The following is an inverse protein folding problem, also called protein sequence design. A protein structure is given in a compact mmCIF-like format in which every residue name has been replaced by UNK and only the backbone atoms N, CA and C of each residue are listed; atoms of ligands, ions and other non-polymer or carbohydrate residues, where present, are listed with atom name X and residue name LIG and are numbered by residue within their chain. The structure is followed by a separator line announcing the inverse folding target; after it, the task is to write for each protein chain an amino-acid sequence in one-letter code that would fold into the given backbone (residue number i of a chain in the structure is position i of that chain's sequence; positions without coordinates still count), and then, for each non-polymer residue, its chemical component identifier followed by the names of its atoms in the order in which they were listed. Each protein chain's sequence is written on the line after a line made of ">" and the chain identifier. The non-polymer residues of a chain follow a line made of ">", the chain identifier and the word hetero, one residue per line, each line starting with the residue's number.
data_IF_855311329110
#
_entry.id   IF_855311329110
#
_cell.length_a   1.000
_cell.length_b   1.000
_cell.length_c   1.000
_cell.angle_alpha   90.00
_cell.angle_beta   90.00
_cell.angle_gamma   90.00
#
_symmetry.space_group_name_H-M   'P 1'
#
loop_
_entity.id
_entity.type
_entity.pdbx_description
1 polymer ?
#
# COMPACT_ATOMS: atom_id res chain seq x y z
N UNK A 1 14.97 16.18 -20.75
CA UNK A 1 15.23 15.25 -19.60
C UNK A 1 13.66 15.26 -19.10
N UNK A 2 12.99 13.86 -18.77
CA UNK A 2 12.23 13.77 -17.57
C UNK A 2 12.29 14.55 -16.39
N UNK A 3 11.03 15.20 -15.56
CA UNK A 3 11.67 15.78 -14.23
C UNK A 3 12.19 13.88 -13.75
N UNK A 4 12.87 14.02 -12.32
CA UNK A 4 13.10 13.08 -11.73
C UNK A 4 11.98 12.60 -11.19
N UNK A 5 11.00 13.44 -10.41
CA UNK A 5 9.49 12.98 -10.26
C UNK A 5 9.01 12.41 -11.28
N UNK A 6 8.95 12.69 -12.59
CA UNK A 6 8.11 11.76 -13.31
C UNK A 6 8.80 10.52 -13.94
N UNK A 7 10.38 10.20 -13.70
CA UNK A 7 11.15 9.03 -13.65
C UNK A 7 10.78 8.11 -12.42
N UNK A 8 10.30 9.05 -11.05
CA UNK A 8 10.32 8.06 -10.07
C UNK A 8 8.64 7.53 -9.89
N UNK A 9 7.47 8.34 -10.53
CA UNK A 9 6.02 8.20 -11.03
C UNK A 9 5.92 7.43 -11.99
N UNK A 10 6.83 7.18 -13.16
CA UNK A 10 7.30 6.16 -13.93
C UNK A 10 7.27 4.72 -13.48
N UNK A 11 8.36 4.41 -12.54
CA UNK A 11 8.76 2.83 -11.67
C UNK A 11 8.14 2.67 -10.88
N UNK A 12 7.25 3.50 -10.40
CA UNK A 12 6.41 3.25 -9.59
C UNK A 12 5.12 2.41 -10.52
N UNK A 13 4.67 3.12 -11.41
CA UNK A 13 3.62 2.84 -12.12
C UNK A 13 3.60 1.32 -12.60
N UNK A 14 4.66 1.36 -13.95
CA UNK A 14 5.72 -0.19 -14.08
C UNK A 14 5.25 -0.91 -12.86
N UNK A 15 5.39 -0.80 -11.64
CA UNK A 15 5.77 -2.03 -10.79
C UNK A 15 4.81 -2.31 -10.32
N UNK A 16 3.20 -1.20 -9.97
CA UNK A 16 1.91 -1.77 -9.91
C UNK A 16 1.34 -2.44 -10.68
N UNK A 17 1.35 -1.68 -12.31
CA UNK A 17 0.73 -2.60 -13.55
C UNK A 17 1.38 -4.21 -13.65
N UNK A 18 2.91 -4.06 -13.91
CA UNK A 18 2.70 -5.31 -13.38
C UNK A 18 2.11 -6.49 -12.55
N UNK A 19 1.87 -6.06 -11.56
CA UNK A 19 1.12 -6.71 -10.31
C UNK A 19 -0.42 -6.17 -9.75
N UNK A 20 -0.79 -5.97 -10.97
CA UNK A 20 -2.33 -5.61 -11.02
C UNK A 20 -3.49 -6.51 -10.80
N UNK A 21 -2.70 -8.09 -10.97
CA UNK A 21 -3.43 -9.35 -10.57
C UNK A 21 -3.62 -9.01 -9.29
N UNK A 22 -2.81 -8.60 -8.39
CA UNK A 22 -2.60 -8.72 -7.00
C UNK A 22 -3.38 -7.53 -6.40
N UNK A 23 -4.23 -7.03 -7.09
CA UNK A 23 -4.92 -5.58 -6.78
C UNK A 23 -6.51 -6.14 -6.36
N UNK A 24 -6.78 -5.62 -5.40
CA UNK A 24 -8.42 -5.44 -4.93
C UNK A 24 -8.67 -4.27 -4.44
N UNK A 25 -10.32 -3.77 -4.69
CA UNK A 25 -10.97 -3.32 -4.21
C UNK A 25 -11.11 -3.07 -2.69
N UNK A 26 -11.02 -2.50 -1.45
CA UNK A 26 -10.34 -2.56 -0.36
C UNK A 26 -12.00 -1.65 -0.05
N UNK A 27 -12.19 -0.65 -0.32
CA UNK A 27 -12.91 0.09 0.42
C UNK A 27 -13.84 0.58 -0.87
N UNK A 28 -14.80 0.86 -0.65
CA UNK A 28 -15.71 1.61 -1.94
C UNK A 28 -16.03 2.68 -1.57
N UNK A 29 -15.36 3.93 -0.62
CA UNK A 29 -15.92 5.12 0.10
C UNK A 29 -16.97 5.04 1.07
N UNK A 30 -17.01 6.46 2.43
CA UNK A 30 -17.83 6.60 2.89
C UNK A 30 -17.10 5.56 4.28
N UNK A 31 -18.72 5.62 5.63
CA UNK A 31 -17.94 5.11 6.64
C UNK A 31 -17.11 3.96 6.90
N UNK A 32 -16.20 3.84 7.67
CA UNK A 32 -15.35 2.69 7.52
C UNK A 32 -16.24 1.45 8.70
N UNK A 33 -16.23 0.23 7.40
CA UNK A 33 -17.02 -0.76 7.92
C UNK A 33 -16.12 -2.00 8.10
N UNK A 34 -15.20 -1.88 9.36
CA UNK A 34 -14.31 -3.16 9.21
C UNK A 34 -14.43 -4.47 9.32
N UNK A 35 -15.81 -5.01 9.90
CA UNK A 35 -16.24 -6.10 9.13
C UNK A 35 -16.13 -6.69 7.45
N UNK A 36 -16.47 -5.42 6.97
CA UNK A 36 -16.81 -5.57 5.65
C UNK A 36 -15.46 -5.67 5.36
N UNK A 37 -14.70 -5.06 5.14
CA UNK A 37 -13.22 -4.62 4.37
C UNK A 37 -12.62 -6.05 5.07
N UNK A 38 -12.22 -6.55 6.19
CA UNK A 38 -11.30 -8.02 6.95
C UNK A 38 -12.09 -9.05 5.75
N UNK A 39 -13.74 -8.74 5.69
CA UNK A 39 -14.03 -10.16 4.57
C UNK A 39 -13.33 -10.23 3.61
N UNK A 40 -13.31 -9.11 2.60
CA UNK A 40 -12.83 -8.81 1.15
C UNK A 40 -11.49 -9.00 1.61
N UNK A 41 -10.54 -9.08 2.53
CA UNK A 41 -9.23 -9.15 3.05
C UNK A 41 -8.92 -10.47 2.75
N UNK A 42 -9.72 -11.72 3.67
CA UNK A 42 -9.92 -13.06 3.76
C UNK A 42 -10.00 -13.32 2.52
N UNK A 43 -10.49 -13.13 1.72
CA UNK A 43 -11.31 -13.67 0.83
C UNK A 43 -10.27 -13.35 -0.44
N UNK A 44 -9.72 -12.10 -0.55
CA UNK A 44 -8.15 -12.16 -1.26
C UNK A 44 -7.30 -12.91 -0.65
N UNK A 45 -7.14 -12.80 0.36
CA UNK A 45 -5.35 -13.48 1.25
C UNK A 45 -5.96 -14.46 1.74
N UNK A 46 -5.94 -15.66 1.46
CA UNK A 46 -6.72 -17.04 2.19
C UNK A 46 -5.11 -17.44 2.77
N UNK A 47 -4.14 -17.62 2.50
CA UNK A 47 -3.46 -17.92 3.53
C UNK A 47 -2.32 -16.83 3.98
N UNK A 48 -1.30 -17.01 4.83
CA UNK A 48 -0.76 -16.15 5.38
C UNK A 48 0.39 -16.14 4.66
N UNK A 49 1.64 -15.15 4.48
CA UNK A 49 2.57 -15.00 3.09
C UNK A 49 3.48 -13.32 3.33
N UNK A 50 4.12 -13.29 3.38
CA UNK A 50 5.07 -12.30 3.50
C UNK A 50 5.12 -11.78 2.08
N UNK A 51 4.33 -10.52 2.63
CA UNK A 51 3.92 -9.80 1.48
C UNK A 51 4.14 -8.37 1.45
N UNK A 52 4.88 -7.67 0.46
CA UNK A 52 4.38 -5.77 0.16
C UNK A 52 2.96 -5.89 0.11
N UNK A 53 2.22 -4.38 0.63
CA UNK A 53 0.83 -3.87 0.38
C UNK A 53 1.26 -2.88 0.17
N UNK A 54 0.49 -2.20 -1.17
CA UNK A 54 0.37 -0.46 -1.39
C UNK A 54 -1.15 -0.21 -1.21
N UNK A 55 -1.31 0.69 -0.48
CA UNK A 55 -2.93 1.33 -0.42
C UNK A 55 -2.87 2.92 -1.06
N UNK A 56 -3.55 2.92 -2.11
CA UNK A 56 -3.97 3.73 -2.67
C UNK A 56 -5.23 4.38 -3.20
N UNK A 57 -5.17 5.22 -3.70
CA UNK A 57 -7.01 5.81 -3.71
C UNK A 57 -7.20 4.91 -5.33
N UNK A 58 -8.36 4.66 -5.55
CA UNK A 58 -8.51 4.12 -7.11
C UNK A 58 -8.58 5.20 -7.72
N UNK A 59 -8.82 6.24 -7.92
CA UNK A 59 -8.81 7.57 -8.67
C UNK A 59 -8.14 8.02 -9.10
N UNK A 60 -6.42 7.81 -7.98
CA UNK A 60 -5.08 8.37 -8.42
C UNK A 60 -4.37 6.95 -7.96
N UNK A 61 -4.60 5.88 -8.87
CA UNK A 61 -3.53 4.89 -8.06
C UNK A 61 -1.71 4.91 -8.66
N UNK A 62 -1.45 6.10 -9.02
CA UNK A 62 -0.04 6.26 -9.10
C UNK A 62 0.59 7.39 -7.46
N UNK A 63 -0.51 7.87 -6.64
CA UNK A 63 -0.01 8.13 -5.41
C UNK A 63 -0.11 7.28 -4.56
N UNK A 64 0.66 6.43 -4.20
CA UNK A 64 0.53 5.74 -3.07
C UNK A 64 0.29 6.24 -1.78
N UNK A 65 -1.13 6.17 -0.80
CA UNK A 65 -1.04 7.02 0.74
C UNK A 65 -0.43 5.69 1.68
N UNK A 66 -0.28 4.40 1.58
CA UNK A 66 0.68 3.72 2.14
C UNK A 66 1.57 2.59 1.89
N UNK A 67 2.60 2.53 2.07
CA UNK A 67 3.54 1.52 1.44
C UNK A 67 4.06 0.85 3.14
N UNK A 68 3.48 -0.90 2.95
CA UNK A 68 4.36 -1.68 4.00
C UNK A 68 4.43 -2.87 4.12
N UNK A 69 4.71 -3.52 4.74
CA UNK A 69 5.10 -5.18 4.61
C UNK A 69 4.21 -6.09 6.06
N UNK A 70 3.86 -7.07 5.65
CA UNK A 70 3.94 -8.52 6.54
C UNK A 70 3.50 -9.90 6.26
N UNK A 71 4.16 -10.60 7.64
CA UNK A 71 4.15 -11.69 7.13
C UNK A 71 2.73 -12.44 7.41
N UNK A 72 1.67 -11.76 7.66
CA UNK A 72 -0.13 -12.12 8.28
C UNK A 72 -0.69 -10.73 7.88
N UNK A 73 -1.43 -10.16 6.28
CA UNK A 73 -1.37 -8.93 5.86
C UNK A 73 -2.57 -8.25 6.60
N UNK A 74 -3.69 -9.99 6.43
CA UNK A 74 -4.78 -9.66 7.05
C UNK A 74 -4.96 -9.41 8.42
N UNK A 75 -3.83 -9.82 9.68
CA UNK A 75 -3.59 -9.50 10.84
C UNK A 75 -3.16 -7.88 11.14
N UNK A 76 -2.72 -7.76 10.26
CA UNK A 76 -1.49 -6.05 9.83
C UNK A 76 -2.50 -5.62 9.60
N UNK A 77 -3.66 -5.61 8.91
CA UNK A 77 -4.87 -5.00 8.50
C UNK A 77 -5.91 -4.65 9.41
N UNK A 78 -5.85 -5.42 10.48
CA UNK A 78 -7.16 -5.62 11.51
C UNK A 78 -6.14 -5.06 12.56
N UNK A 79 -4.63 -4.74 12.50
CA UNK A 79 -4.55 -3.49 13.61
C UNK A 79 -4.79 -2.39 13.36
N UNK A 80 -4.49 -2.24 12.16
CA UNK A 80 -5.01 -0.67 11.55
C UNK A 80 -6.10 -0.33 11.57
N UNK A 81 -6.86 -1.18 11.20
CA UNK A 81 -8.94 -0.75 11.31
C UNK A 81 -9.23 -0.56 12.48
N UNK A 82 -8.33 -1.15 13.69
CA UNK A 82 -8.74 -1.50 15.05
C UNK A 82 -7.81 0.11 15.65
N UNK A 83 -6.50 0.42 14.89
CA UNK A 83 -6.53 1.76 15.68
C UNK A 83 -7.46 2.83 14.70
N UNK A 84 -7.93 3.11 13.75
CA UNK A 84 -8.72 3.82 12.82
C UNK A 84 -9.58 3.93 13.57
N UNK A 85 -10.63 3.26 14.10
CA UNK A 85 -11.98 3.30 15.54
C UNK A 85 -11.48 4.20 16.44
N UNK A 86 -10.19 4.29 16.91
CA UNK A 86 -9.87 4.87 18.45
C UNK A 86 -9.75 6.51 17.93
N UNK A 87 -9.56 7.00 16.82
CA UNK A 87 -9.75 8.24 16.34
C UNK A 87 -8.31 8.65 17.23
N UNK A 88 -7.07 8.53 17.19
CA UNK A 88 -5.71 9.66 17.47
C UNK A 88 -5.88 10.36 16.34
N UNK A 89 -4.91 11.23 16.80
CA UNK A 89 -3.77 12.58 15.25
C UNK A 89 -3.74 11.92 14.30
N UNK A 90 -2.60 10.51 15.10
CA UNK A 90 -2.22 9.92 13.57
C UNK A 90 -3.24 9.11 12.67
N UNK A 91 -4.33 8.68 13.15
CA UNK A 91 -5.30 8.14 12.28
C UNK A 91 -6.42 8.66 11.65
N UNK A 92 -6.62 10.56 12.13
CA UNK A 92 -7.18 11.03 11.30
C UNK A 92 -6.75 11.33 9.97
N UNK A 93 -5.53 11.36 10.28
CA UNK A 93 -4.72 11.83 8.73
C UNK A 93 -5.09 10.41 8.09
N UNK A 94 -5.38 9.03 8.35
CA UNK A 94 -6.12 8.05 7.40
C UNK A 94 -7.53 8.13 7.45
N UNK A 95 -7.87 8.68 8.16
CA UNK A 95 -9.83 8.57 8.17
C UNK A 95 -10.33 9.11 6.80
N UNK A 96 -9.14 10.38 6.43
CA UNK A 96 -9.87 11.22 5.86
C UNK A 96 -9.56 10.49 4.15
N UNK A 97 -9.35 9.74 3.71
CA UNK A 97 -8.76 8.88 2.55
C UNK A 97 -9.93 7.80 2.44
N UNK A 98 -10.40 7.09 3.76
CA UNK A 98 -11.54 6.54 3.51
C UNK A 98 -13.21 7.02 3.01
N UNK A 99 -12.99 8.24 2.90
CA UNK A 99 -13.87 9.33 2.09
C UNK A 99 -14.22 8.98 0.57
N UNK A 100 -13.17 8.34 0.02
CA UNK A 100 -12.67 8.24 -1.36
C UNK A 100 -12.61 5.85 -1.72
N UNK A 101 -13.04 5.45 -2.64
CA UNK A 101 -12.77 4.56 -2.91
C UNK A 101 -11.43 3.90 -2.69
N UNK A 102 -10.59 3.28 -2.23
CA UNK A 102 -9.56 2.60 -2.19
C UNK A 102 -8.94 1.27 -2.70
N UNK A 103 -7.65 1.34 -2.82
CA UNK A 103 -7.52 -0.16 -3.31
C UNK A 103 -6.19 -0.66 -2.85
N UNK A 104 -5.88 -1.98 -2.96
CA UNK A 104 -4.51 -2.29 -1.89
C UNK A 104 -4.52 -3.53 -2.91
N UNK A 105 -2.97 -3.01 -3.20
CA UNK A 105 -2.17 -4.22 -3.74
C UNK A 105 -1.56 -4.96 -2.49
N UNK A 106 -1.45 -6.53 -2.96
CA UNK A 106 -0.70 -7.25 -1.82
C UNK A 106 -0.07 -8.05 -2.47
N UNK A 107 1.02 -8.18 -2.57
CA UNK A 107 2.11 -9.13 -3.57
C UNK A 107 2.73 -9.80 -3.15
N UNK A 108 2.74 -11.21 -3.19
CA UNK A 108 3.84 -12.21 -1.67
C UNK A 108 4.69 -12.28 -2.37
N UNK A 109 5.93 -12.25 -1.12
CA UNK A 109 6.90 -12.27 -1.95
C UNK A 109 7.17 -13.30 -2.64
N UNK A 110 6.63 -14.40 -2.98
CA UNK A 110 6.53 -15.73 -3.93
C UNK A 110 6.35 -15.21 -5.86
N UNK A 111 5.49 -14.33 -5.36
CA UNK A 111 5.03 -13.38 -6.96
C UNK A 111 5.70 -12.08 -6.99
N UNK A 112 6.63 -11.79 -6.23
CA UNK A 112 7.49 -10.25 -6.89
C UNK A 112 8.32 -10.82 -8.26
N UNK A 113 7.89 -10.13 -9.17
CA UNK A 113 8.35 -10.82 -10.71
C UNK A 113 10.23 -9.81 -10.22
N UNK A 114 10.46 -8.61 -9.65
CA UNK A 114 11.51 -7.88 -9.60
C UNK A 114 11.31 -6.42 -8.47
N UNK A 115 11.99 -5.92 -8.19
CA UNK A 115 12.22 -4.74 -7.53
C UNK A 115 12.12 -3.58 -8.60
N UNK A 116 11.59 -2.13 -7.80
CA UNK A 116 10.60 -1.37 -8.96
C UNK A 116 11.59 -0.55 -9.39
N UNK A 117 13.06 -0.22 -8.76
CA UNK A 117 14.39 -0.35 -9.41
C UNK A 117 15.51 -0.92 -9.34
N UNK A 118 15.77 -1.20 -10.97
CA UNK A 118 16.16 -2.79 -11.51
C UNK A 118 17.83 -2.47 -10.77
N UNK A 119 18.09 -3.65 -10.53
CA UNK A 119 19.58 -4.54 -10.00
C UNK A 119 19.51 -4.32 -8.36
N UNK A 120 18.44 -3.99 -7.83
CA UNK A 120 18.30 -4.48 -6.54
C UNK A 120 17.67 -5.88 -6.27
N UNK A 121 18.17 -6.08 -4.71
CA UNK A 121 17.38 -7.27 -4.38
C UNK A 121 16.13 -7.31 -4.27
N UNK A 122 15.35 -8.76 -4.60
CA UNK A 122 13.71 -8.99 -4.88
C UNK A 122 13.74 -9.49 -3.53
N UNK A 123 14.10 -8.60 -2.19
CA UNK A 123 13.09 -8.84 -1.16
C UNK A 123 12.06 -8.09 -0.23
N UNK A 124 11.24 -8.34 0.26
CA UNK A 124 10.45 -7.94 0.53
C UNK A 124 10.56 -6.26 1.38
N UNK A 125 11.76 -5.94 2.11
CA UNK A 125 12.04 -5.28 2.85
C UNK A 125 12.69 -4.28 1.73
N UNK A 126 13.31 -4.70 0.91
CA UNK A 126 14.26 -3.87 -0.08
C UNK A 126 13.38 -3.04 -1.16
N UNK A 127 11.81 -4.15 -1.65
CA UNK A 127 11.15 -3.56 -2.30
C UNK A 127 10.53 -2.72 -1.60
N UNK A 128 10.04 -2.55 0.14
CA UNK A 128 9.37 -2.09 0.45
C UNK A 128 9.91 -0.36 0.44
N UNK A 129 11.26 -0.77 0.72
CA UNK A 129 11.85 0.46 1.47
C UNK A 129 12.22 1.73 -0.08
N UNK A 130 12.25 0.77 -1.20
CA UNK A 130 11.96 1.36 -2.67
C UNK A 130 10.80 2.28 -3.14
N UNK A 131 9.21 1.46 -2.79
CA UNK A 131 8.20 2.05 -2.91
C UNK A 131 8.12 3.06 -2.01
N UNK A 132 8.77 3.21 -0.88
CA UNK A 132 8.20 3.90 -0.13
C UNK A 132 9.25 5.34 -0.57
N UNK A 133 10.41 5.26 -0.70
CA UNK A 133 11.17 6.41 -1.31
C UNK A 133 10.29 6.90 -2.40
N UNK A 134 10.13 5.91 -3.88
CA UNK A 134 9.53 6.64 -4.51
C UNK A 134 8.26 7.27 -4.91
N UNK A 135 7.61 6.50 -3.66
CA UNK A 135 6.36 7.41 -3.25
C UNK A 135 6.42 9.05 -2.00
N UNK A 136 7.39 8.64 -1.84
CA UNK A 136 7.69 10.35 -0.93
C UNK A 136 8.13 11.36 -2.19
N UNK A 137 8.33 11.23 -3.19
CA UNK A 137 8.71 12.43 -4.14
C UNK A 137 7.65 12.45 -4.92
N UNK A 138 6.97 11.50 -5.12
CA UNK A 138 5.28 11.39 -6.15
C UNK A 138 4.20 12.07 -4.52
N UNK A 139 4.36 11.91 -3.97
CA UNK A 139 2.95 12.08 -2.73
C UNK A 139 3.62 12.61 -2.05
N UNK A 140 2.69 14.40 -1.19
CA UNK A 140 3.27 14.78 0.10
C UNK A 140 2.25 14.09 1.19
N UNK A 141 0.84 13.00 0.51
CA UNK A 141 0.33 12.87 1.71
C UNK A 141 0.63 11.22 1.60
N UNK A 142 1.65 10.92 1.50
CA UNK A 142 2.47 9.40 2.42
C UNK A 142 2.02 8.97 3.55
N UNK A 143 1.52 8.68 4.29
CA UNK A 143 1.23 8.07 5.21
C UNK A 143 2.10 7.83 6.23
N UNK A 144 3.31 7.40 5.47
CA UNK A 144 4.49 6.64 6.49
C UNK A 144 5.97 6.63 5.60
N UNK A 145 6.55 7.68 6.20
CA UNK A 145 7.99 7.72 5.40
C UNK A 145 9.05 6.81 6.26
N UNK A 146 10.14 6.80 5.18
CA UNK A 146 11.75 6.64 5.76
C UNK A 146 11.73 7.17 6.79
N UNK A 147 12.28 6.35 7.86
CA UNK A 147 12.78 7.12 9.28
C UNK A 147 11.75 6.87 10.45
N UNK A 148 10.71 6.85 10.20
CA UNK A 148 9.46 6.67 10.61
C UNK A 148 9.50 5.75 11.80
N UNK A 149 9.45 5.43 12.91
CA UNK A 149 8.79 4.17 13.21
C UNK A 149 7.79 4.19 13.78
N UNK A 150 7.74 2.65 13.18
CA UNK A 150 5.85 2.16 12.67
C UNK A 150 5.34 2.05 13.50
#
# INVERSE_FOLDING_TARGET
>A
MPDDRDRKRTLLLDWLSAHDTHRMALHDGGPIESPRILTRLRAALPAPEESVYVFVRRDAPTMPLYVGRATQPVKRWEGHLRSLLKSTARTEAWQVHFQHPLDLYVVPVTAMQGPPIPCFPVTVGAVEAQLISLAQDTNPALLNHEGVRR
#
